data_IF_402472135455
#
_entry.id   IF_402472135455
#
_cell.length_a   1.000
_cell.length_b   1.000
_cell.length_c   1.000
_cell.angle_alpha   90.00
_cell.angle_beta   90.00
_cell.angle_gamma   90.00
#
_symmetry.space_group_name_H-M   'P 1'
#
loop_
_entity.id
_entity.type
_entity.pdbx_description
1 polymer ?
#
# COMPACT_ATOMS: atom_id res chain seq x y z
N UNK A 1 0.35 -31.09 -3.84
CA UNK A 1 0.45 -29.51 -3.32
C UNK A 1 0.89 -28.56 -4.81
N UNK A 2 0.00 -28.18 -5.85
CA UNK A 2 -0.38 -27.46 -6.95
C UNK A 2 0.56 -26.18 -6.35
N UNK A 3 1.78 -25.95 -7.65
CA UNK A 3 2.41 -24.54 -7.71
C UNK A 3 1.26 -23.87 -7.90
N UNK A 4 1.55 -22.63 -6.56
CA UNK A 4 0.73 -21.69 -6.95
C UNK A 4 1.49 -20.59 -7.66
N UNK A 5 1.00 -20.14 -8.60
CA UNK A 5 1.15 -19.49 -9.97
C UNK A 5 2.26 -18.34 -9.27
N UNK A 6 3.50 -18.71 -8.90
CA UNK A 6 4.35 -17.25 -9.00
C UNK A 6 4.73 -16.82 -9.91
N UNK A 7 4.04 -15.05 -9.42
CA UNK A 7 4.46 -13.73 -9.98
C UNK A 7 5.74 -14.08 -10.54
N UNK A 8 5.96 -13.17 -12.05
CA UNK A 8 7.39 -12.94 -12.23
C UNK A 8 7.65 -11.65 -12.46
N UNK A 9 8.94 -11.74 -12.13
CA UNK A 9 9.30 -10.16 -11.70
C UNK A 9 9.99 -10.15 -13.21
N UNK A 10 9.80 -8.65 -13.65
CA UNK A 10 10.58 -8.59 -15.03
C UNK A 10 11.13 -6.84 -14.67
N UNK A 11 11.93 -6.33 -15.80
CA UNK A 11 12.18 -5.01 -15.51
C UNK A 11 11.07 -3.92 -15.86
N UNK A 12 10.67 -2.74 -14.71
CA UNK A 12 9.64 -2.08 -14.93
C UNK A 12 9.95 -0.98 -16.38
N UNK A 13 8.49 -1.03 -16.61
CA UNK A 13 8.75 0.25 -17.77
C UNK A 13 8.49 1.71 -17.33
N UNK A 14 8.23 2.77 -17.96
CA UNK A 14 8.36 4.27 -17.41
C UNK A 14 6.44 4.57 -16.89
N UNK A 15 6.18 3.62 -17.80
CA UNK A 15 4.28 3.69 -17.81
C UNK A 15 4.08 3.29 -16.60
N UNK A 16 4.31 1.80 -16.32
CA UNK A 16 3.63 1.07 -15.59
C UNK A 16 4.49 1.97 -13.85
N UNK A 17 5.67 2.77 -13.86
CA UNK A 17 6.07 3.56 -12.93
C UNK A 17 4.83 4.53 -12.56
N UNK A 18 4.85 5.53 -13.79
CA UNK A 18 3.63 6.60 -13.51
C UNK A 18 2.43 6.23 -13.32
N UNK A 19 1.99 5.17 -13.67
CA UNK A 19 0.36 4.53 -13.23
C UNK A 19 0.39 3.92 -12.01
N UNK A 20 1.44 3.73 -11.20
CA UNK A 20 1.61 3.61 -9.74
C UNK A 20 1.50 4.34 -8.67
N UNK A 21 2.88 5.78 -9.89
CA UNK A 21 2.53 6.91 -8.75
C UNK A 21 1.14 7.72 -8.91
N UNK A 22 0.44 7.96 -9.69
CA UNK A 22 -0.71 7.98 -9.98
C UNK A 22 -1.69 7.57 -9.27
N UNK A 23 -1.67 6.19 -9.54
CA UNK A 23 -2.30 5.35 -8.29
C UNK A 23 -2.68 5.84 -6.77
N UNK A 24 -1.25 5.47 -6.34
CA UNK A 24 -1.12 6.37 -5.21
C UNK A 24 -1.37 7.39 -4.70
N UNK A 25 -0.92 8.15 -5.57
CA UNK A 25 -1.37 9.69 -4.94
C UNK A 25 -2.96 9.91 -5.16
N UNK A 26 -4.01 9.21 -6.33
CA UNK A 26 -5.23 8.88 -6.01
C UNK A 26 -5.84 8.34 -4.70
N UNK A 27 -5.38 7.34 -4.10
CA UNK A 27 -5.60 6.76 -2.92
C UNK A 27 -5.25 7.41 -1.74
N UNK A 28 -4.25 8.29 -1.46
CA UNK A 28 -3.84 9.08 -0.73
C UNK A 28 -4.59 10.20 -0.48
N UNK A 29 -4.86 11.21 -1.66
CA UNK A 29 -5.74 12.22 -1.53
C UNK A 29 -7.18 11.49 -0.91
N UNK A 30 -7.60 10.63 -1.63
CA UNK A 30 -9.17 10.13 -1.08
C UNK A 30 -9.23 9.73 -0.07
N UNK A 31 -8.47 9.47 0.64
CA UNK A 31 -7.99 9.15 2.28
C UNK A 31 -8.50 10.30 2.94
N UNK A 32 -7.39 11.32 2.55
CA UNK A 32 -7.52 13.01 3.17
C UNK A 32 -8.43 14.24 2.91
N UNK A 33 -9.06 13.71 1.85
CA UNK A 33 -10.22 14.76 1.17
C UNK A 33 -11.52 14.04 1.01
N UNK A 34 -12.72 15.33 1.53
CA UNK A 34 -14.06 15.01 1.34
C UNK A 34 -14.49 15.57 -0.10
N UNK A 35 -13.68 15.66 -1.34
CA UNK A 35 -13.99 16.41 -2.15
C UNK A 35 -12.60 15.86 -3.14
N UNK A 36 -13.32 15.19 -4.01
CA UNK A 36 -12.56 14.44 -5.17
C UNK A 36 -11.61 15.69 -5.67
N UNK A 37 -10.01 15.55 -5.45
CA UNK A 37 -9.31 16.71 -6.15
C UNK A 37 -9.44 17.22 -7.33
N UNK A 38 -9.00 18.10 -8.03
CA UNK A 38 -9.40 17.84 -9.52
C UNK A 38 -7.98 17.82 -10.04
N UNK A 39 -8.71 16.24 -11.31
CA UNK A 39 -7.61 15.37 -11.74
C UNK A 39 -6.20 16.27 -12.60
N UNK A 40 -5.48 16.23 -12.02
CA UNK A 40 -4.17 16.74 -13.02
C UNK A 40 -3.61 15.94 -13.86
N UNK A 41 -4.14 16.01 -15.37
CA UNK A 41 -3.75 14.50 -16.59
C UNK A 41 -1.69 14.95 -16.92
N UNK A 42 -1.41 13.70 -16.09
CA UNK A 42 -0.45 13.33 -16.43
C UNK A 42 -0.07 13.00 -17.53
N UNK A 43 1.08 13.00 -18.75
CA UNK A 43 1.55 12.08 -19.48
C UNK A 43 3.17 11.89 -19.09
N UNK A 44 4.22 10.95 -19.43
CA UNK A 44 4.93 10.99 -19.81
C UNK A 44 5.75 12.02 -20.42
N UNK A 45 5.27 12.50 -21.31
CA UNK A 45 5.72 14.34 -21.89
C UNK A 45 5.52 15.47 -21.23
N UNK A 46 4.79 14.83 -19.84
CA UNK A 46 4.38 16.19 -19.08
C UNK A 46 5.56 16.77 -18.77
N UNK A 47 5.47 18.11 -17.67
CA UNK A 47 6.57 18.11 -17.08
C UNK A 47 6.89 17.65 -15.67
N UNK A 48 8.17 17.39 -14.98
CA UNK A 48 8.34 16.50 -13.85
C UNK A 48 7.37 17.38 -12.39
N UNK A 49 7.68 18.70 -12.95
CA UNK A 49 6.92 19.71 -12.12
C UNK A 49 5.16 19.62 -11.47
N UNK A 50 4.53 18.77 -13.26
CA UNK A 50 2.81 18.59 -13.43
C UNK A 50 2.91 17.19 -12.59
N UNK A 51 3.98 16.11 -12.81
CA UNK A 51 4.28 15.15 -12.21
C UNK A 51 3.64 15.02 -10.37
N UNK A 52 5.05 15.84 -9.88
CA UNK A 52 5.05 16.44 -8.32
C UNK A 52 3.65 16.80 -7.59
N UNK A 53 3.21 17.93 -8.31
CA UNK A 53 2.28 18.39 -8.55
C UNK A 53 0.82 17.59 -8.00
N UNK A 54 0.52 16.83 -9.41
CA UNK A 54 -0.42 15.70 -9.82
C UNK A 54 -0.26 15.17 -8.30
N UNK A 55 0.84 14.59 -8.21
CA UNK A 55 1.32 13.68 -7.19
C UNK A 55 1.25 14.10 -5.87
N UNK A 56 0.81 15.46 -5.03
CA UNK A 56 1.00 16.09 -3.82
C UNK A 56 2.87 16.31 -3.00
N UNK A 57 3.80 15.95 -4.16
CA UNK A 57 4.93 16.00 -3.48
C UNK A 57 5.27 17.44 -3.16
N UNK A 58 4.98 17.43 -1.82
CA UNK A 58 5.34 18.75 -1.27
C UNK A 58 6.78 19.03 -1.04
N UNK A 59 8.08 17.75 -1.02
CA UNK A 59 9.10 17.95 -0.46
C UNK A 59 10.24 17.27 -1.25
N UNK A 60 11.41 17.49 -1.33
CA UNK A 60 12.34 16.46 -1.82
C UNK A 60 11.90 15.17 -0.87
N UNK A 61 11.65 15.38 0.34
CA UNK A 61 12.29 14.29 1.52
C UNK A 61 10.80 13.48 1.24
N UNK A 62 9.31 13.62 0.76
CA UNK A 62 8.36 13.03 0.51
C UNK A 62 8.29 12.34 -0.83
N UNK A 63 9.34 12.89 -1.52
CA UNK A 63 9.46 12.27 -3.06
C UNK A 63 10.43 11.22 -2.65
N UNK A 64 11.32 11.15 -1.84
CA UNK A 64 12.25 10.41 -1.54
C UNK A 64 11.54 9.31 -0.84
N UNK A 65 11.20 9.30 0.35
CA UNK A 65 10.66 8.10 1.02
C UNK A 65 9.10 7.54 0.41
N UNK A 66 8.17 7.91 -0.45
CA UNK A 66 7.48 7.71 -0.94
C UNK A 66 7.84 6.86 -1.91
N UNK A 67 9.04 6.93 -2.50
CA UNK A 67 9.32 6.29 -3.92
C UNK A 67 9.96 5.19 -3.51
N UNK A 68 11.34 5.56 -2.43
CA UNK A 68 11.69 4.14 -1.64
C UNK A 68 10.66 2.98 -1.07
N UNK A 69 9.41 3.72 -0.39
CA UNK A 69 8.73 2.15 -0.20
C UNK A 69 8.01 1.96 -1.46
N UNK A 70 7.50 2.49 -2.27
CA UNK A 70 6.53 1.64 -3.03
C UNK A 70 7.42 0.82 -4.09
N UNK A 71 8.32 1.23 -4.62
CA UNK A 71 9.36 0.51 -6.07
C UNK A 71 10.75 -0.02 -4.95
N UNK A 72 10.22 -0.22 -3.58
CA UNK A 72 11.70 -1.04 -3.35
C UNK A 72 12.86 -0.90 -3.41
N UNK A 73 13.19 0.87 -3.34
CA UNK A 73 14.60 1.20 -3.51
C UNK A 73 15.51 1.07 -2.51
N UNK A 74 15.64 0.13 -1.67
CA UNK A 74 16.26 0.00 -0.76
C UNK A 74 17.50 -0.49 -0.97
N UNK A 75 18.32 -0.10 -0.78
CA UNK A 75 19.75 -0.27 -1.26
C UNK A 75 20.16 -0.18 -2.69
N UNK A 76 19.54 1.30 -3.42
CA UNK A 76 19.75 1.25 -5.10
C UNK A 76 20.96 2.55 -5.13
N UNK A 77 21.55 3.27 -3.94
CA UNK A 77 21.73 4.98 -3.96
C UNK A 77 20.97 5.74 -4.34
N UNK A 78 19.55 5.32 -3.98
CA UNK A 78 18.38 5.81 -4.27
C UNK A 78 18.80 7.79 -4.53
N UNK A 79 18.78 7.89 -2.77
CA UNK A 79 19.26 9.34 -2.81
C UNK A 79 20.09 9.98 -3.64
N UNK A 80 20.97 10.11 -3.79
CA UNK A 80 22.05 10.25 -4.57
C UNK A 80 21.81 10.32 -5.87
N UNK A 81 20.72 9.39 -6.62
CA UNK A 81 20.79 9.22 -7.79
C UNK A 81 19.22 10.39 -8.34
N UNK A 82 18.71 10.33 -7.11
CA UNK A 82 17.42 11.31 -7.43
C UNK A 82 17.89 12.53 -6.99
N UNK A 83 18.90 12.91 -6.23
CA UNK A 83 19.60 14.41 -6.45
C UNK A 83 20.26 15.00 -6.96
N UNK A 84 21.15 14.44 -7.59
CA UNK A 84 21.90 14.68 -8.68
C UNK A 84 21.82 14.63 -10.43
N UNK A 85 20.39 13.63 -10.61
CA UNK A 85 20.20 13.40 -11.94
C UNK A 85 19.43 14.65 -12.56
N UNK A 86 19.58 15.24 -13.50
CA UNK A 86 18.77 15.82 -13.67
C UNK A 86 17.77 15.46 -14.31
N UNK A 87 16.34 16.27 -13.92
CA UNK A 87 15.00 15.57 -14.85
C UNK A 87 14.33 16.63 -15.06
N UNK A 88 13.85 16.55 -15.93
CA UNK A 88 13.30 17.70 -16.92
C UNK A 88 11.45 17.08 -16.69
N UNK A 89 11.50 15.99 -17.17
CA UNK A 89 10.24 15.47 -17.46
C UNK A 89 9.40 14.25 -16.80
N UNK A 90 8.41 13.92 -16.41
CA UNK A 90 7.56 12.45 -16.10
C UNK A 90 8.30 11.51 -16.58
N UNK A 91 9.06 11.42 -18.04
CA UNK A 91 9.84 10.35 -18.48
C UNK A 91 10.98 10.60 -18.13
N UNK A 92 12.07 11.11 -17.62
CA UNK A 92 12.83 11.29 -17.38
C UNK A 92 13.15 10.90 -15.42
N UNK A 93 11.80 11.13 -15.04
CA UNK A 93 11.83 10.87 -13.66
C UNK A 93 11.00 9.23 -13.37
N UNK A 94 10.60 8.97 -14.14
CA UNK A 94 10.19 7.45 -14.41
C UNK A 94 11.22 6.26 -15.10
N UNK A 95 11.55 6.94 -15.93
CA UNK A 95 12.52 6.00 -16.45
C UNK A 95 14.11 5.71 -15.33
N UNK A 96 14.21 6.77 -14.83
CA UNK A 96 15.50 6.72 -13.48
C UNK A 96 14.67 5.68 -12.25
N UNK A 97 13.44 5.54 -11.94
CA UNK A 97 12.98 4.75 -10.99
C UNK A 97 12.89 3.28 -12.16
N UNK A 98 12.42 3.40 -13.48
CA UNK A 98 11.97 2.15 -14.11
C UNK A 98 13.73 0.77 -14.40
N UNK A 99 14.50 2.07 -14.12
CA UNK A 99 15.92 0.94 -14.18
C UNK A 99 16.07 0.53 -12.94
N UNK A 100 15.52 0.93 -12.03
CA UNK A 100 16.01 0.12 -10.78
C UNK A 100 14.84 -0.54 -9.83
N UNK A 101 13.51 -0.70 -10.37
CA UNK A 101 12.54 -1.63 -10.04
C UNK A 101 12.05 -2.71 -11.01
N UNK A 102 11.23 -3.61 -10.18
CA UNK A 102 10.79 -4.69 -11.19
C UNK A 102 9.28 -4.86 -11.07
N UNK A 103 8.51 -4.24 -12.04
CA UNK A 103 7.19 -5.41 -12.34
C UNK A 103 6.75 -6.42 -12.27
N UNK A 104 5.30 -6.69 -11.91
CA UNK A 104 4.80 -8.14 -11.79
C UNK A 104 4.27 -8.52 -13.07
N UNK A 105 4.89 -9.25 -13.49
CA UNK A 105 3.76 -10.21 -14.68
C UNK A 105 2.93 -11.46 -14.40
N UNK A 106 1.82 -11.46 -14.49
CA UNK A 106 1.41 -12.80 -13.93
C UNK A 106 1.18 -13.80 -15.43
N UNK A 107 1.36 -15.13 -14.74
CA UNK A 107 1.49 -16.08 -15.69
C UNK A 107 0.16 -16.59 -16.26
N UNK A 108 0.12 -16.36 -17.71
CA UNK A 108 -1.01 -16.95 -17.76
C UNK A 108 -1.55 -18.55 -17.59
N UNK A 109 -2.47 -18.98 -17.50
CA UNK A 109 -3.07 -20.57 -17.29
C UNK A 109 -4.31 -20.25 -17.89
N UNK A 110 -4.39 -21.74 -18.49
CA UNK A 110 -4.74 -22.32 -19.43
C UNK A 110 -5.70 -23.15 -18.39
N UNK A 111 -7.29 -23.26 -18.79
CA UNK A 111 -8.11 -23.83 -18.07
C UNK A 111 -9.04 -24.47 -19.45
N UNK A 112 -9.20 -25.71 -19.75
CA UNK A 112 -10.03 -26.35 -20.91
C UNK A 112 -9.14 -26.41 -22.05
N UNK A 113 -8.22 -25.79 -22.38
CA UNK A 113 -7.61 -25.29 -23.15
C UNK A 113 -7.31 -23.75 -23.97
N UNK A 114 -8.28 -23.07 -23.39
CA UNK A 114 -7.89 -21.94 -23.51
C UNK A 114 -7.69 -21.02 -22.16
N UNK A 115 -7.17 -20.07 -22.77
CA UNK A 115 -6.30 -19.16 -21.50
C UNK A 115 -7.43 -18.28 -20.97
N UNK A 116 -6.85 -18.54 -19.84
CA UNK A 116 -8.05 -17.63 -18.65
C UNK A 116 -7.01 -16.11 -17.98
N UNK A 117 -7.74 -15.02 -18.59
CA UNK A 117 -6.85 -14.28 -17.60
C UNK A 117 -7.51 -13.91 -16.07
N UNK A 118 -8.63 -14.26 -16.20
CA UNK A 118 -9.40 -13.26 -14.55
C UNK A 118 -8.76 -14.77 -13.64
N UNK A 119 -8.82 -16.27 -14.19
CA UNK A 119 -8.46 -17.43 -13.22
C UNK A 119 -6.50 -17.08 -13.26
N UNK A 120 -6.28 -17.07 -13.92
CA UNK A 120 -4.19 -16.34 -14.03
C UNK A 120 -4.48 -15.11 -12.45
N UNK A 121 -5.41 -14.17 -12.84
CA UNK A 121 -5.41 -12.83 -11.71
C UNK A 121 -5.75 -13.80 -10.33
N UNK A 122 -6.57 -14.36 -10.20
CA UNK A 122 -7.51 -15.26 -9.11
C UNK A 122 -5.79 -15.83 -8.51
N UNK A 123 -5.41 -16.77 -9.09
CA UNK A 123 -4.25 -17.56 -8.55
C UNK A 123 -3.10 -16.61 -8.38
N UNK A 124 -2.77 -15.63 -8.46
CA UNK A 124 -1.90 -14.92 -8.62
C UNK A 124 -2.05 -13.76 -7.03
N UNK A 125 -3.10 -13.70 -6.82
CA UNK A 125 -3.51 -12.87 -5.94
C UNK A 125 -3.66 -14.20 -4.36
N UNK A 126 -4.36 -15.00 -4.75
CA UNK A 126 -3.71 -16.08 -3.91
C UNK A 126 -2.74 -16.18 -3.75
N UNK A 127 -1.79 -16.62 -4.35
CA UNK A 127 -0.23 -16.70 -4.18
C UNK A 127 0.11 -15.18 -3.16
N UNK A 128 -0.53 -14.26 -3.25
CA UNK A 128 0.05 -12.89 -2.56
C UNK A 128 -0.42 -12.96 -1.53
N UNK A 129 -1.64 -12.83 -1.28
CA UNK A 129 -2.24 -13.71 0.19
C UNK A 129 -1.54 -14.79 0.87
N UNK A 130 -1.41 -15.98 0.40
CA UNK A 130 -0.76 -16.56 0.83
C UNK A 130 0.80 -16.39 1.23
N UNK A 131 1.50 -15.79 0.30
CA UNK A 131 2.79 -15.02 1.19
C UNK A 131 2.70 -13.69 2.32
N UNK A 132 1.53 -13.22 2.88
CA UNK A 132 0.99 -12.49 3.65
C UNK A 132 0.34 -13.94 4.92
N UNK A 133 0.72 -14.95 4.82
CA UNK A 133 0.55 -15.96 5.86
C UNK A 133 -1.15 -16.34 5.79
N UNK A 134 -1.79 -15.78 4.67
CA UNK A 134 -3.78 -16.26 4.97
C UNK A 134 -3.86 -17.59 4.46
N UNK A 135 -4.62 -18.25 4.89
CA UNK A 135 -5.32 -20.03 4.55
C UNK A 135 -6.11 -19.43 3.34
N UNK A 136 -5.12 -19.49 2.30
CA UNK A 136 -5.58 -19.90 0.97
C UNK A 136 -6.55 -21.01 0.62
N UNK A 137 -6.77 -22.32 0.97
CA UNK A 137 -6.76 -23.70 0.84
C UNK A 137 -8.16 -23.64 0.41
N UNK A 138 -9.41 -22.74 1.04
CA UNK A 138 -10.89 -22.23 0.92
C UNK A 138 -10.71 -21.30 0.22
N UNK A 139 -10.26 -20.60 -0.18
CA UNK A 139 -10.88 -19.53 -1.09
C UNK A 139 -11.19 -20.24 -2.70
N UNK A 140 -12.36 -19.57 -2.88
CA UNK A 140 -12.89 -19.69 -4.16
C UNK A 140 -13.25 -18.42 -4.95
N UNK A 141 -13.11 -18.38 -6.68
CA UNK A 141 -13.60 -17.40 -7.01
C UNK A 141 -14.82 -16.64 -5.99
N UNK A 142 -16.01 -17.20 -5.79
CA UNK A 142 -17.06 -17.00 -5.41
C UNK A 142 -16.97 -16.17 -3.86
N UNK A 143 -15.28 -16.91 -2.86
CA UNK A 143 -15.54 -16.42 -1.59
C UNK A 143 -15.63 -14.44 -1.59
N UNK A 144 -16.03 -14.35 -0.37
CA UNK A 144 -16.82 -13.14 -0.15
C UNK A 144 -15.26 -12.14 -0.06
N UNK A 145 -14.83 -10.95 -0.57
CA UNK A 145 -13.84 -10.10 -0.42
C UNK A 145 -13.12 -9.78 0.79
N UNK A 146 -14.81 -9.13 2.10
CA UNK A 146 -14.80 -8.39 2.79
C UNK A 146 -13.55 -8.35 4.06
N UNK A 147 -13.74 -10.28 4.20
CA UNK A 147 -12.84 -10.76 5.59
C UNK A 147 -11.67 -10.66 5.25
N UNK A 148 -11.21 -10.89 3.48
CA UNK A 148 -9.57 -10.66 3.40
C UNK A 148 -9.07 -9.23 3.24
N UNK A 149 -9.70 -8.41 3.01
CA UNK A 149 -9.42 -7.04 2.99
C UNK A 149 -9.78 -6.25 4.18
N UNK A 150 -9.95 -6.61 4.92
CA UNK A 150 -10.03 -6.33 6.70
C UNK A 150 -8.44 -6.70 7.53
N UNK A 151 -8.42 -8.11 6.91
CA UNK A 151 -7.18 -9.04 7.76
C UNK A 151 -5.61 -8.41 6.60
N UNK A 152 -5.76 -8.20 5.73
CA UNK A 152 -4.72 -8.16 4.60
C UNK A 152 -4.91 -6.97 4.09
N UNK A 153 -5.20 -5.40 4.13
CA UNK A 153 -5.52 -4.72 3.85
C UNK A 153 -4.01 -3.77 2.94
N UNK A 154 -3.23 -4.38 3.80
CA UNK A 154 -1.70 -3.66 3.23
C UNK A 154 -1.23 -4.79 2.00
N UNK A 155 -1.55 -6.13 1.57
CA UNK A 155 -1.93 -6.66 0.59
C UNK A 155 -2.29 -6.53 -0.52
N UNK A 156 -4.00 -6.04 -0.38
CA UNK A 156 -4.83 -5.24 -1.53
C UNK A 156 -4.02 -4.10 -1.87
N UNK A 157 -3.93 -3.29 -1.07
CA UNK A 157 -3.63 -1.85 -1.34
C UNK A 157 -2.09 -1.91 -1.67
N UNK A 158 -1.43 -2.83 -1.86
CA UNK A 158 0.48 -2.58 -2.15
C UNK A 158 0.35 -3.85 -3.45
N UNK A 159 0.93 -5.11 -2.91
CA UNK A 159 1.13 -5.88 -4.00
C UNK A 159 0.18 -6.42 -5.05
N UNK A 160 -1.23 -6.60 -4.37
CA UNK A 160 -2.30 -6.73 -5.34
C UNK A 160 -1.98 -5.34 -6.18
N UNK A 161 -2.38 -4.33 -5.88
CA UNK A 161 -2.40 -3.14 -6.13
C UNK A 161 -1.58 -2.67 -7.64
N UNK A 162 -0.30 -3.50 -7.22
CA UNK A 162 0.98 -3.46 -7.86
C UNK A 162 0.71 -4.24 -9.38
N UNK A 163 -0.28 -5.13 -9.57
CA UNK A 163 -0.70 -5.92 -10.57
C UNK A 163 -1.05 -5.31 -11.75
N UNK A 164 -1.95 -4.35 -10.82
CA UNK A 164 -2.60 -3.56 -12.47
C UNK A 164 -2.85 -2.21 -11.67
N UNK A 165 -1.85 -1.47 -11.66
CA UNK A 165 -1.95 0.17 -11.48
C UNK A 165 -3.59 0.61 -11.67
N UNK A 166 -4.28 1.51 -11.15
CA UNK A 166 -5.09 2.24 -11.93
C UNK A 166 -6.62 1.53 -11.77
N UNK A 167 -6.33 -0.08 -11.90
CA UNK A 167 -7.50 -0.81 -12.07
C UNK A 167 -8.32 -0.85 -10.41
N UNK A 168 -8.26 -1.09 -9.33
CA UNK A 168 -8.95 -0.67 -8.31
C UNK A 168 -9.44 0.53 -8.15
N UNK A 169 -10.89 0.46 -7.52
CA UNK A 169 -11.71 1.39 -7.10
C UNK A 169 -11.61 2.21 -5.73
N UNK A 170 -11.96 3.50 -5.25
CA UNK A 170 -11.44 3.78 -4.43
C UNK A 170 -12.34 2.76 -2.70
N UNK A 171 -11.37 3.17 -1.96
CA UNK A 171 -11.00 2.18 -0.61
C UNK A 171 -11.81 3.02 0.54
N UNK A 172 -12.93 2.36 1.20
CA UNK A 172 -13.30 3.02 2.48
C UNK A 172 -12.85 2.46 3.42
N UNK A 173 -11.50 2.75 4.24
CA UNK A 173 -11.15 2.32 5.22
C UNK A 173 -11.89 2.70 6.60
N UNK A 174 -12.39 1.62 7.62
CA UNK A 174 -12.53 2.13 8.67
C UNK A 174 -11.63 1.05 9.45
N UNK A 175 -10.69 2.06 10.22
CA UNK A 175 -9.92 1.62 11.48
C UNK A 175 -10.44 1.11 12.83
N UNK A 176 -12.00 1.09 12.75
CA UNK A 176 -12.46 1.06 14.43
C UNK A 176 -12.08 1.72 15.63
N UNK A 177 -11.40 3.39 14.98
CA UNK A 177 -10.73 4.04 15.83
C UNK A 177 -9.52 3.64 16.54
N UNK A 178 -8.46 2.85 15.93
CA UNK A 178 -7.16 2.82 15.64
C UNK A 178 -6.38 3.71 15.95
N UNK A 179 -6.57 4.62 15.23
CA UNK A 179 -5.70 6.05 14.77
C UNK A 179 -6.26 7.15 16.13
N UNK A 180 -7.44 7.12 16.65
CA UNK A 180 -7.64 8.01 17.76
C UNK A 180 -6.74 7.46 18.98
N UNK A 181 -7.50 5.90 19.57
CA UNK A 181 -6.42 5.07 20.40
C UNK A 181 -4.68 5.28 20.64
N UNK A 182 -3.89 5.28 19.01
CA UNK A 182 -2.98 5.56 19.03
C UNK A 182 -2.36 7.05 19.34
N UNK A 183 -3.49 8.20 18.82
CA UNK A 183 -2.88 9.37 19.16
C UNK A 183 -3.19 9.89 20.38
N UNK A 184 -3.95 8.85 21.07
CA UNK A 184 -4.41 9.15 22.65
C UNK A 184 -2.95 8.64 23.18
N UNK A 185 -2.58 7.08 22.96
CA UNK A 185 -1.74 6.94 23.67
C UNK A 185 0.28 8.23 23.73
N UNK A 186 -0.50 8.16 22.60
CA UNK A 186 1.10 9.14 22.07
C UNK A 186 0.87 10.54 22.99
N UNK A 187 -0.44 11.40 23.50
CA UNK A 187 -0.47 12.05 24.43
C UNK A 187 -0.36 11.74 25.92
N UNK A 188 -0.20 10.46 25.97
CA UNK A 188 -0.09 9.88 27.80
C UNK A 188 1.62 9.82 27.86
N UNK A 189 2.39 9.77 26.83
CA UNK A 189 3.57 9.88 26.96
C UNK A 189 4.27 11.27 27.68
N UNK A 190 3.17 12.24 27.70
CA UNK A 190 3.49 13.89 27.98
C UNK A 190 3.64 13.70 29.55
N UNK A 191 2.91 13.24 30.15
CA UNK A 191 2.63 13.13 31.38
C UNK A 191 4.17 12.34 32.49
N UNK A 192 4.66 11.74 31.51
CA UNK A 192 5.52 10.62 31.77
C UNK A 192 6.73 11.34 31.88
N UNK A 193 7.03 11.92 30.57
CA UNK A 193 8.30 13.26 30.57
C UNK A 193 8.01 14.14 31.78
N UNK A 194 7.13 14.94 31.81
CA UNK A 194 6.28 16.18 33.05
C UNK A 194 6.97 15.40 33.89
N UNK A 195 6.43 13.97 34.18
CA UNK A 195 6.80 13.36 35.93
C UNK A 195 8.09 13.09 36.16
N UNK A 196 9.17 12.86 34.90
CA UNK A 196 10.69 12.50 35.18
C UNK A 196 11.11 13.91 35.51
N UNK A 197 10.74 15.25 35.08
CA UNK A 197 11.36 16.29 35.59
C UNK A 197 11.10 16.89 37.22
N UNK A 198 9.95 16.47 37.12
CA UNK A 198 9.97 16.45 38.73
C UNK A 198 10.25 15.38 39.92
N UNK A 199 11.15 14.33 38.99
CA UNK A 199 11.19 12.40 40.02
C UNK A 199 11.71 13.08 41.45
N UNK A 200 12.58 14.10 41.80
CA UNK A 200 13.40 14.18 42.62
C UNK A 200 12.34 15.27 43.82
N UNK A 201 11.22 15.77 43.32
CA UNK A 201 10.35 16.59 44.30
C UNK A 201 8.75 15.16 44.53
N UNK A 202 9.05 14.47 43.76
CA UNK A 202 7.64 13.54 44.13
C UNK A 202 7.56 12.29 43.39
N UNK A 203 8.78 11.56 44.08
CA UNK A 203 9.01 10.12 43.37
C UNK A 203 7.66 9.02 43.23
N UNK A 204 6.94 9.15 43.90
CA UNK A 204 5.25 8.10 44.44
C UNK A 204 4.98 8.63 43.30
N UNK A 205 4.45 9.89 42.72
CA UNK A 205 3.71 10.52 41.58
C UNK A 205 4.38 9.40 40.25
N UNK A 206 5.33 9.37 40.04
CA UNK A 206 6.19 9.15 39.04
C UNK A 206 5.85 6.99 39.46
N UNK A 207 5.92 7.09 40.32
CA UNK A 207 5.83 5.38 40.30
C UNK A 207 4.02 5.07 39.89
N UNK A 208 2.92 5.75 40.33
CA UNK A 208 1.94 5.87 40.42
C UNK A 208 1.53 5.95 38.20
N UNK A 209 2.07 7.03 37.75
CA UNK A 209 2.21 7.39 36.21
C UNK A 209 2.51 6.48 35.89
N UNK A 210 4.01 5.57 36.77
CA UNK A 210 4.51 4.26 35.76
C UNK A 210 3.31 3.09 35.39
N UNK A 211 2.76 2.68 36.79
CA UNK A 211 1.96 1.48 36.63
C UNK A 211 0.71 1.99 36.01
N UNK A 212 -0.06 2.98 36.04
CA UNK A 212 -1.07 3.82 35.21
C UNK A 212 -0.58 3.65 33.78
N UNK A 213 0.60 3.81 33.15
CA UNK A 213 1.29 3.33 31.56
C UNK A 213 1.48 2.26 31.46
N UNK A 214 1.57 1.39 32.22
CA UNK A 214 2.19 0.33 31.81
C UNK A 214 0.57 -0.69 32.11
N UNK A 215 -0.35 -0.30 32.70
CA UNK A 215 -1.85 -0.98 32.87
C UNK A 215 -2.31 -0.63 31.44
N UNK A 216 -2.22 0.93 31.28
CA UNK A 216 -2.77 0.85 29.60
C UNK A 216 -1.87 0.84 28.15
N UNK A 217 -0.58 0.34 28.67
CA UNK A 217 -0.11 -0.39 27.38
C UNK A 217 -0.50 -2.24 27.46
N UNK A 218 -0.67 -2.53 28.52
CA UNK A 218 -1.08 -3.63 28.57
C UNK A 218 -2.00 -4.18 28.19
N UNK A 219 -3.44 -3.39 28.53
CA UNK A 219 -4.95 -3.33 27.48
C UNK A 219 -4.77 -3.11 26.57
N UNK A 220 -3.94 -1.71 26.08
CA UNK A 220 -3.48 -1.96 24.29
C UNK A 220 -2.77 -2.98 23.53
N UNK A 221 -2.00 -3.91 24.40
CA UNK A 221 -0.98 -4.59 23.31
C UNK A 221 -2.16 -5.74 22.87
N UNK A 222 -1.88 -5.78 21.58
CA UNK A 222 -2.30 -6.47 20.78
C UNK A 222 -3.32 -5.36 19.52
N UNK A 223 -3.92 -4.50 19.78
CA UNK A 223 -4.99 -3.68 19.15
C UNK A 223 -4.14 -3.60 17.72
N UNK A 224 -2.98 -2.89 17.70
CA UNK A 224 -1.83 -2.54 16.47
C UNK A 224 -1.95 -3.70 15.54
N UNK A 225 -2.03 -5.10 15.89
CA UNK A 225 -2.16 -6.33 14.76
C UNK A 225 -3.98 -6.11 14.59
N UNK A 226 -4.56 -5.93 15.43
CA UNK A 226 -6.36 -6.22 14.84
C UNK A 226 -6.46 -5.61 13.73
N UNK A 227 -7.32 -6.53 12.70
CA UNK A 227 -7.84 -6.10 11.19
C UNK A 227 -8.73 -4.78 11.53
N UNK A 228 -8.27 -4.24 10.32
CA UNK A 228 -9.32 -2.87 9.80
C UNK A 228 -10.95 -3.29 10.59
N UNK A 229 -11.68 -2.35 11.04
CA UNK A 229 -13.06 -2.68 10.72
C UNK A 229 -13.71 -2.85 9.37
N UNK A 230 -13.36 -2.11 8.82
CA UNK A 230 -14.21 -2.31 7.48
C UNK A 230 -12.83 -1.68 6.05
N UNK A 231 -13.18 -2.28 5.90
CA UNK A 231 -12.21 -2.57 4.15
C UNK A 231 -12.79 -2.66 3.37
N UNK A 232 -13.88 -1.59 2.32
CA UNK A 232 -14.63 -1.92 0.96
C UNK A 232 -13.97 -1.05 -0.10
N UNK A 233 -13.85 -1.77 -1.28
CA UNK A 233 -13.66 -1.38 -2.49
C UNK A 233 -15.04 -1.61 -2.92
N UNK A 234 -15.51 -0.85 -3.65
CA UNK A 234 -16.61 0.17 -4.34
C UNK A 234 -17.02 -1.01 -5.35
N UNK A 235 -18.16 -1.18 -5.27
CA UNK A 235 -18.63 -2.37 -6.28
C UNK A 235 -18.32 -3.65 -6.11
N UNK A 236 -17.07 -4.24 -5.31
CA UNK A 236 -16.52 -5.31 -5.33
C UNK A 236 -16.92 -6.22 -4.09
N UNK A 237 -17.68 -7.58 -4.76
CA UNK A 237 -17.79 -8.35 -3.57
C UNK A 237 -17.16 -9.58 -3.12
N UNK A 238 -16.59 -9.98 -4.55
CA UNK A 238 -15.87 -11.54 -4.31
C UNK A 238 -14.36 -11.73 -5.24
N UNK A 239 -13.72 -12.72 -4.93
CA UNK A 239 -12.33 -12.46 -5.48
C UNK A 239 -12.72 -12.43 -7.04
N UNK A 240 -13.54 -13.09 -8.03
CA UNK A 240 -14.51 -13.23 -9.20
C UNK A 240 -14.40 -11.97 -9.32
N UNK A 241 -15.15 -10.99 -8.98
CA UNK A 241 -15.27 -9.05 -9.18
C UNK A 241 -13.43 -8.96 -9.18
N UNK A 242 -12.83 -8.93 -8.33
CA UNK A 242 -11.52 -8.41 -8.23
C UNK A 242 -10.82 -9.02 -9.67
N UNK A 243 -11.11 -10.48 -9.55
CA UNK A 243 -10.19 -10.88 -10.67
C UNK A 243 -10.21 -10.37 -12.05
N UNK A 244 -11.84 -10.22 -12.28
CA UNK A 244 -12.13 -9.76 -13.57
C UNK A 244 -11.44 -7.80 -13.77
N UNK A 245 -11.57 -7.69 -12.84
CA UNK A 245 -11.06 -6.07 -13.06
C UNK A 245 -9.54 -5.79 -13.24
N UNK A 246 -9.13 -6.82 -12.37
CA UNK A 246 -7.44 -6.31 -12.85
C UNK A 246 -7.10 -6.89 -13.52
N UNK A 247 -7.68 -8.12 -14.46
CA UNK A 247 -7.30 -8.92 -16.00
C UNK A 247 -7.66 -7.91 -16.69
N UNK A 248 -8.28 -6.67 -16.61
CA UNK A 248 -8.17 -6.05 -17.67
C UNK A 248 -7.35 -5.03 -17.88
N UNK A 249 -6.66 -5.02 -17.06
CA UNK A 249 -5.26 -3.42 -16.92
C UNK A 249 -3.75 -4.66 -16.55
N UNK A 250 -3.92 -5.87 -16.32
CA UNK A 250 -2.81 -6.46 -15.84
C UNK A 250 -1.84 -7.29 -17.14
N UNK A 251 -0.67 -7.26 -16.52
CA UNK A 251 0.32 -7.71 -17.75
C UNK A 251 0.28 -8.90 -17.66
N UNK A 252 0.23 -10.09 -19.48
CA UNK A 252 0.44 -11.28 -18.46
C UNK A 252 1.44 -11.77 -19.26
N UNK A 253 2.37 -13.25 -18.85
CA UNK A 253 3.41 -13.31 -19.80
C UNK A 253 3.08 -14.29 -20.13
N UNK A 254 2.87 -14.61 -21.95
CA UNK A 254 2.58 -14.93 -22.97
C UNK A 254 3.05 -16.45 -22.72
#
# INVERSE_FOLDING_TARGET
MKRLSSIVEVPATPEYVLDVLLEHSRRGMGALSCTHPDFIPVTLDSSVETLFEACAFDSGDYIFYSTLQWFDLWGTDWFDVLFTSHIETTRDFCELIAARTMMPQIPLVSICGQNCQPASVFLAVRSLLAAEGAEVSEIGPSTLLKEYTRYYTDAFLGPIARLAPGALPDVEIDDGGKFRREMIRSFLHLPLMIGFLFVSRFPVLLLFCLIFYLVLNLDTWGDEKAPNARVDFEGLQSFRDLSELIAQRAVFQA
#
